data_IF_906567499145
#
_entry.id   IF_906567499145
#
_cell.length_a   1.000
_cell.length_b   1.000
_cell.length_c   1.000
_cell.angle_alpha   90.00
_cell.angle_beta   90.00
_cell.angle_gamma   90.00
#
_symmetry.space_group_name_H-M   'P 1'
#
loop_
_entity.id
_entity.type
_entity.pdbx_description
1 polymer ?
#
# COMPACT_ATOMS: atom_id res chain seq x y z
N UNK A 1 -70.97 -10.97 -44.63
CA UNK A 1 -71.14 -9.61 -44.64
C UNK A 1 -70.77 -9.02 -43.30
N UNK A 2 -69.62 -8.82 -42.37
CA UNK A 2 -69.49 -8.51 -41.20
C UNK A 2 -68.33 -7.61 -41.10
N UNK A 3 -68.88 -6.38 -41.01
CA UNK A 3 -67.96 -4.92 -41.07
C UNK A 3 -67.32 -4.82 -40.19
N UNK A 4 -65.84 -4.83 -40.30
CA UNK A 4 -65.18 -4.57 -38.89
C UNK A 4 -65.20 -2.94 -38.69
N UNK A 5 -65.72 -2.42 -37.71
CA UNK A 5 -66.01 -1.52 -36.61
C UNK A 5 -64.72 -1.01 -36.13
N UNK A 6 -63.88 0.21 -37.21
CA UNK A 6 -62.65 1.01 -36.80
C UNK A 6 -62.84 1.84 -35.49
N UNK A 7 -62.64 1.45 -34.54
CA UNK A 7 -62.99 2.50 -33.55
C UNK A 7 -61.73 3.54 -33.71
N UNK A 8 -62.27 4.58 -33.98
CA UNK A 8 -61.32 5.65 -34.40
C UNK A 8 -60.92 6.21 -33.32
N UNK A 9 -59.35 6.03 -32.67
CA UNK A 9 -58.32 6.67 -31.62
C UNK A 9 -58.19 7.66 -31.35
N UNK A 10 -59.26 8.91 -30.72
CA UNK A 10 -58.93 10.08 -30.14
C UNK A 10 -57.25 10.24 -30.82
N UNK A 11 -56.72 11.02 -31.18
CA UNK A 11 -55.20 11.43 -31.20
C UNK A 11 -54.95 12.29 -30.06
N UNK A 12 -53.92 12.37 -29.76
CA UNK A 12 -53.01 12.97 -28.49
C UNK A 12 -53.37 14.46 -29.29
N UNK A 13 -53.90 15.04 -27.60
CA UNK A 13 -54.14 16.50 -27.98
C UNK A 13 -52.41 16.95 -28.11
N UNK A 14 -52.20 18.07 -28.39
CA UNK A 14 -51.33 19.09 -28.57
C UNK A 14 -50.59 19.17 -27.36
N UNK A 15 -51.38 19.76 -26.39
CA UNK A 15 -51.46 19.61 -24.65
C UNK A 15 -50.79 18.76 -23.89
N UNK A 16 -51.34 17.98 -24.20
CA UNK A 16 -51.07 16.11 -23.87
C UNK A 16 -49.43 16.04 -24.41
N UNK A 17 -49.19 16.29 -25.92
CA UNK A 17 -47.80 15.92 -25.80
C UNK A 17 -47.00 16.79 -25.41
N UNK A 18 -46.99 18.79 -25.16
CA UNK A 18 -46.23 19.37 -24.16
C UNK A 18 -46.04 18.62 -22.36
N UNK A 19 -47.16 18.59 -22.32
CA UNK A 19 -47.29 18.10 -20.39
C UNK A 19 -46.33 16.79 -20.95
N UNK A 20 -46.42 15.53 -21.65
CA UNK A 20 -45.45 14.62 -22.01
C UNK A 20 -44.25 14.55 -22.13
N UNK A 21 -43.52 15.79 -22.63
CA UNK A 21 -42.19 16.03 -22.83
C UNK A 21 -41.51 16.96 -21.56
N UNK A 22 -42.39 17.62 -20.67
CA UNK A 22 -42.08 18.18 -19.89
C UNK A 22 -41.98 17.02 -18.44
N UNK A 23 -42.92 15.94 -18.52
CA UNK A 23 -42.81 15.16 -17.58
C UNK A 23 -41.61 14.18 -18.13
N UNK A 24 -41.03 13.85 -18.94
CA UNK A 24 -40.51 13.10 -19.55
C UNK A 24 -38.96 13.67 -19.31
N UNK A 25 -38.67 15.05 -19.57
CA UNK A 25 -37.53 15.78 -19.37
C UNK A 25 -37.11 15.63 -17.89
N UNK A 26 -38.33 16.54 -16.66
CA UNK A 26 -38.09 16.13 -15.47
C UNK A 26 -37.62 14.48 -14.95
N UNK A 27 -38.34 13.45 -15.29
CA UNK A 27 -38.23 12.18 -14.67
C UNK A 27 -36.31 12.14 -15.52
N UNK A 28 -35.93 12.58 -16.48
CA UNK A 28 -34.62 12.19 -16.85
C UNK A 28 -33.77 12.92 -16.17
N UNK A 29 -33.82 14.02 -15.83
CA UNK A 29 -33.19 15.08 -15.23
C UNK A 29 -33.03 14.39 -13.72
N UNK A 30 -34.17 13.75 -13.07
CA UNK A 30 -34.53 13.20 -11.68
C UNK A 30 -33.39 12.07 -11.98
N UNK A 31 -33.48 10.96 -12.57
CA UNK A 31 -32.15 9.95 -12.84
C UNK A 31 -31.15 10.13 -12.85
N UNK A 32 -30.47 11.34 -13.63
CA UNK A 32 -29.58 11.61 -13.90
C UNK A 32 -28.54 12.31 -12.60
N UNK A 33 -29.50 13.06 -11.97
CA UNK A 33 -29.15 13.40 -10.40
C UNK A 33 -28.72 12.10 -9.08
N UNK A 34 -29.74 11.60 -9.37
CA UNK A 34 -30.01 9.77 -8.62
C UNK A 34 -28.35 9.44 -9.19
N UNK A 35 -28.24 8.96 -10.14
CA UNK A 35 -27.57 8.59 -10.39
C UNK A 35 -26.18 8.90 -10.62
N UNK A 36 -25.90 10.20 -10.42
CA UNK A 36 -24.48 11.32 -9.77
C UNK A 36 -24.33 11.11 -8.54
N UNK A 37 -25.19 11.25 -8.01
CA UNK A 37 -25.02 11.32 -6.38
C UNK A 37 -24.69 9.87 -5.39
N UNK A 38 -25.39 8.68 -6.56
CA UNK A 38 -25.02 7.44 -6.05
C UNK A 38 -23.79 6.81 -6.65
N UNK A 39 -23.12 6.78 -7.84
CA UNK A 39 -22.25 6.87 -8.36
C UNK A 39 -20.99 7.92 -7.42
N UNK A 40 -21.62 9.09 -6.88
CA UNK A 40 -20.66 9.63 -6.60
C UNK A 40 -20.47 9.20 -4.64
N UNK A 41 -21.20 8.39 -4.14
CA UNK A 41 -20.93 7.75 -2.95
C UNK A 41 -20.46 6.30 -2.97
N UNK A 42 -20.62 5.56 -4.01
CA UNK A 42 -20.12 4.18 -4.52
C UNK A 42 -19.23 4.56 -4.76
N UNK A 43 -18.39 5.13 -5.37
CA UNK A 43 -16.94 5.97 -5.96
C UNK A 43 -16.03 5.92 -4.93
N UNK A 44 -16.67 6.67 -4.12
CA UNK A 44 -15.53 7.00 -2.40
C UNK A 44 -15.51 5.63 -1.53
N UNK A 45 -16.39 4.50 -1.75
CA UNK A 45 -16.61 3.54 -0.50
C UNK A 45 -15.62 2.67 -1.11
N UNK A 46 -15.99 2.57 -2.91
CA UNK A 46 -14.87 1.48 -3.60
C UNK A 46 -13.17 2.11 -3.53
N UNK A 47 -12.81 3.38 -3.43
CA UNK A 47 -11.87 3.93 -3.42
C UNK A 47 -10.95 3.73 -1.90
N UNK A 48 -11.82 3.75 -1.18
CA UNK A 48 -11.42 3.87 0.79
C UNK A 48 -11.36 2.22 0.99
N UNK A 49 -12.40 1.34 0.01
CA UNK A 49 -11.92 0.06 0.70
C UNK A 49 -10.73 -0.37 -0.15
N UNK A 50 -10.45 -0.07 -1.31
CA UNK A 50 -9.05 -0.36 -1.93
C UNK A 50 -7.82 -0.17 -1.20
N UNK A 51 -7.74 1.17 -1.25
CA UNK A 51 -6.70 1.89 0.15
C UNK A 51 -6.64 0.96 1.51
N UNK A 52 -7.96 1.20 2.09
CA UNK A 52 -7.79 -0.05 3.10
C UNK A 52 -7.27 -1.56 2.97
N UNK A 53 -7.42 -2.04 1.84
CA UNK A 53 -6.89 -3.61 1.48
C UNK A 53 -5.77 -3.27 1.38
N UNK A 54 -5.14 -2.19 0.23
CA UNK A 54 -3.73 -2.20 0.17
C UNK A 54 -2.71 -1.83 1.78
N UNK A 55 -3.05 -0.82 1.99
CA UNK A 55 -2.59 -0.82 3.62
C UNK A 55 -3.07 -2.40 4.39
N UNK A 56 -3.50 -2.76 4.73
CA UNK A 56 -3.56 -3.75 5.46
C UNK A 56 -2.77 -5.38 5.18
N UNK A 57 -2.58 -5.56 3.76
CA UNK A 57 -1.99 -6.14 2.96
C UNK A 57 -0.56 -6.00 3.04
N UNK A 58 0.19 -4.43 3.26
CA UNK A 58 1.05 -4.16 3.56
C UNK A 58 1.58 -4.57 4.80
N UNK A 59 0.94 -4.26 5.90
CA UNK A 59 0.86 -4.70 7.14
C UNK A 59 0.94 -5.81 7.72
N UNK A 60 0.13 -6.80 7.05
CA UNK A 60 0.46 -8.12 7.05
C UNK A 60 1.43 -8.54 6.44
N UNK A 61 1.82 -8.68 5.58
CA UNK A 61 2.83 -8.91 4.85
C UNK A 61 4.30 -8.56 6.12
N UNK A 62 4.35 -7.02 6.38
CA UNK A 62 5.40 -6.34 7.17
C UNK A 62 5.21 -7.39 8.43
N UNK A 63 4.68 -7.60 9.48
CA UNK A 63 4.30 -8.24 10.75
C UNK A 63 4.48 -9.98 10.49
N UNK A 64 4.41 -10.35 9.25
CA UNK A 64 4.49 -12.15 8.96
C UNK A 64 5.88 -11.93 9.47
N UNK A 65 6.58 -11.37 8.41
CA UNK A 65 8.32 -11.24 7.94
C UNK A 65 8.98 -10.48 9.21
N UNK A 66 8.64 -9.91 10.05
CA UNK A 66 9.21 -9.51 11.28
C UNK A 66 9.05 -10.22 12.27
N UNK A 67 7.73 -10.90 12.76
CA UNK A 67 7.47 -11.89 13.35
C UNK A 67 8.54 -13.45 13.21
N UNK A 68 8.55 -13.58 12.01
CA UNK A 68 9.29 -14.96 11.42
C UNK A 68 11.11 -14.60 11.72
N UNK A 69 11.32 -13.34 12.06
CA UNK A 69 13.21 -12.91 11.46
C UNK A 69 13.57 -13.09 12.99
N UNK A 70 13.93 -13.87 12.70
CA UNK A 70 15.35 -13.87 14.21
C UNK A 70 16.30 -13.21 14.44
N UNK A 71 16.30 -12.18 12.96
CA UNK A 71 17.76 -11.08 13.01
C UNK A 71 17.28 -10.10 12.41
N UNK A 72 17.27 -8.85 12.69
CA UNK A 72 16.80 -7.43 12.06
C UNK A 72 17.66 -6.78 11.76
N UNK A 73 17.99 -6.29 10.39
CA UNK A 73 19.53 -5.79 10.34
C UNK A 73 19.06 -4.11 10.35
N UNK A 74 20.14 -3.50 11.01
CA UNK A 74 19.56 -1.92 10.81
C UNK A 74 19.63 -1.45 9.56
N UNK A 75 18.52 -0.52 9.40
CA UNK A 75 18.04 0.59 8.28
C UNK A 75 19.57 0.80 7.38
N UNK A 76 19.87 0.49 5.94
CA UNK A 76 21.36 0.27 5.99
C UNK A 76 21.63 2.16 5.69
N UNK A 77 22.87 2.18 6.49
CA UNK A 77 23.39 3.62 6.40
C UNK A 77 24.02 3.97 4.92
N UNK A 78 23.37 4.16 4.16
CA UNK A 78 23.64 4.54 2.51
C UNK A 78 23.99 5.64 3.11
N UNK A 79 25.53 6.66 3.14
CA UNK A 79 25.97 7.81 2.52
C UNK A 79 25.95 8.74 4.22
N UNK A 80 25.92 8.26 5.24
CA UNK A 80 25.93 8.77 6.92
C UNK A 80 24.78 9.53 7.44
N UNK A 81 23.58 8.83 7.19
CA UNK A 81 22.36 9.03 7.98
C UNK A 81 21.54 7.51 8.28
N UNK A 82 21.14 7.45 8.94
CA UNK A 82 19.69 6.65 9.14
C UNK A 82 18.54 7.29 8.21
N UNK A 83 18.62 6.33 7.02
CA UNK A 83 17.45 6.79 6.11
C UNK A 83 16.91 5.56 6.58
N UNK A 84 15.28 5.92 7.65
CA UNK A 84 13.92 5.03 7.40
C UNK A 84 13.49 4.57 6.33
N UNK A 85 14.14 4.26 5.03
CA UNK A 85 13.84 3.79 4.02
C UNK A 85 13.49 2.59 3.32
N UNK A 86 14.68 2.10 4.49
CA UNK A 86 14.99 0.36 4.41
C UNK A 86 14.39 -0.19 5.31
N UNK A 87 14.14 -1.35 5.31
CA UNK A 87 14.11 -2.75 5.99
C UNK A 87 14.79 -3.79 5.99
N UNK A 88 15.22 -4.08 6.67
CA UNK A 88 15.69 -5.57 6.65
C UNK A 88 16.37 -6.69 7.56
N UNK A 89 15.95 -7.76 7.10
CA UNK A 89 16.01 -8.99 8.13
C UNK A 89 16.10 -10.26 7.69
N UNK A 90 16.47 -11.38 8.19
CA UNK A 90 16.95 -12.72 7.72
C UNK A 90 15.85 -13.40 9.39
N UNK A 91 15.77 -14.70 8.83
CA UNK A 91 14.77 -16.05 9.05
C UNK A 91 15.77 -16.95 9.70
N UNK A 92 15.58 -17.45 10.35
CA UNK A 92 16.93 -18.55 10.88
C UNK A 92 18.17 -18.43 10.97
N UNK A 93 18.62 -17.48 11.71
CA UNK A 93 19.85 -16.84 11.89
C UNK A 93 19.57 -16.23 12.57
N UNK A 94 21.15 -16.38 13.29
CA UNK A 94 21.59 -15.59 14.65
C UNK A 94 22.04 -14.27 14.71
N UNK A 95 22.11 -13.54 15.34
CA UNK A 95 23.22 -12.09 14.80
C UNK A 95 24.51 -12.28 14.88
N UNK A 96 25.25 -12.84 14.92
CA UNK A 96 26.56 -13.50 14.84
C UNK A 96 26.58 -13.70 13.34
N UNK A 97 25.27 -13.77 12.67
CA UNK A 97 25.17 -14.81 11.26
C UNK A 97 25.31 -16.67 11.06
N UNK A 98 25.48 -16.67 12.30
CA UNK A 98 25.61 -18.57 12.12
C UNK A 98 24.06 -18.63 11.76
N UNK A 99 23.56 -20.13 11.20
CA UNK A 99 22.40 -20.47 11.04
C UNK A 99 22.00 -21.00 12.58
N UNK A 100 20.57 -20.96 12.89
CA UNK A 100 19.76 -21.31 14.35
C UNK A 100 19.93 -23.04 14.05
N UNK A 101 18.97 -23.21 12.29
CA UNK A 101 18.53 -24.71 11.98
C UNK A 101 19.12 -25.09 10.77
N UNK A 102 20.33 -25.81 10.82
CA UNK A 102 20.39 -26.65 9.66
C UNK A 102 20.21 -27.20 8.48
N UNK A 103 18.65 -27.57 9.09
CA UNK A 103 17.52 -28.36 8.03
C UNK A 103 16.67 -27.06 7.34
N UNK A 104 16.19 -25.65 7.99
CA UNK A 104 15.89 -25.16 7.45
C UNK A 104 16.21 -23.40 6.44
N UNK A 105 15.62 -23.66 5.73
CA UNK A 105 16.55 -22.59 4.67
C UNK A 105 16.28 -21.43 5.53
N UNK A 106 17.74 -19.88 5.30
CA UNK A 106 17.67 -18.74 5.30
C UNK A 106 16.51 -18.10 4.70
N UNK A 107 15.73 -17.15 4.98
CA UNK A 107 14.92 -16.06 4.52
C UNK A 107 15.60 -14.99 4.60
N UNK A 108 15.98 -13.69 3.91
CA UNK A 108 15.96 -12.85 3.65
C UNK A 108 14.64 -11.88 3.07
N UNK A 109 14.45 -10.93 3.99
CA UNK A 109 13.26 -9.92 3.17
C UNK A 109 14.06 -8.81 3.59
N UNK A 110 13.56 -7.69 2.33
CA UNK A 110 13.97 -6.14 2.23
C UNK A 110 12.68 -5.21 1.96
N UNK A 111 12.31 -4.72 2.56
CA UNK A 111 11.55 -3.43 2.48
C UNK A 111 11.99 -2.07 2.11
N UNK A 112 11.84 -1.75 0.93
CA UNK A 112 12.32 -0.21 1.00
C UNK A 112 11.14 0.92 0.54
N UNK A 113 11.19 2.11 0.41
CA UNK A 113 10.07 3.07 -0.10
C UNK A 113 10.62 4.13 -1.04
N UNK A 114 10.14 4.04 -2.04
CA UNK A 114 10.69 4.46 -2.99
C UNK A 114 9.81 6.11 -3.49
N UNK A 115 10.60 7.18 -3.14
CA UNK A 115 10.27 8.80 -3.46
C UNK A 115 9.73 8.52 -4.39
N UNK A 116 10.45 8.33 -5.68
CA UNK A 116 10.06 9.06 -7.13
C UNK A 116 9.65 7.46 -7.63
N UNK A 117 8.18 8.03 -8.72
CA UNK A 117 8.03 7.36 -9.56
C UNK A 117 8.75 6.26 -10.30
N UNK A 118 8.54 4.99 -10.57
CA UNK A 118 9.22 4.29 -11.89
C UNK A 118 8.77 4.64 -13.05
N UNK A 119 9.85 4.33 -13.89
CA UNK A 119 9.07 4.26 -15.07
C UNK A 119 7.93 3.98 -15.80
N UNK A 120 7.31 3.98 -16.89
CA UNK A 120 5.48 3.76 -17.63
C UNK A 120 5.46 2.94 -17.45
N UNK A 121 4.95 1.48 -16.99
CA UNK A 121 4.29 0.58 -17.01
C UNK A 121 4.84 -0.12 -15.83
N UNK A 122 5.40 0.07 -14.61
CA UNK A 122 5.45 -0.60 -13.84
C UNK A 122 4.66 -0.08 -12.56
N UNK A 123 4.61 -1.00 -11.81
CA UNK A 123 3.81 -1.07 -10.68
C UNK A 123 4.26 0.52 -9.48
N UNK A 124 3.51 1.36 -9.65
CA UNK A 124 3.85 2.84 -8.95
C UNK A 124 3.64 3.96 -9.96
N UNK A 125 3.02 3.65 -10.89
CA UNK A 125 2.74 4.83 -11.91
C UNK A 125 1.54 4.94 -12.00
N UNK A 126 1.08 4.12 -11.31
CA UNK A 126 -0.75 4.37 -11.19
C UNK A 126 -0.88 5.34 -10.86
N UNK A 127 -2.24 6.21 -11.11
CA UNK A 127 -3.29 7.19 -10.67
C UNK A 127 -4.35 6.43 -9.95
N UNK A 128 -4.70 6.63 -8.90
CA UNK A 128 -4.75 7.77 -8.44
C UNK A 128 -3.49 8.10 -7.68
N UNK A 129 -2.64 7.42 -6.53
CA UNK A 129 -1.69 7.62 -5.84
C UNK A 129 -0.43 7.31 -6.22
N UNK A 130 0.30 8.53 -6.62
CA UNK A 130 2.05 9.01 -6.79
C UNK A 130 2.68 8.10 -5.53
N UNK A 131 3.92 7.76 -6.29
CA UNK A 131 4.96 7.92 -5.06
C UNK A 131 4.63 8.69 -4.11
N UNK A 132 5.09 8.43 -2.88
CA UNK A 132 5.77 7.43 -2.45
C UNK A 132 5.26 5.62 -2.45
N UNK A 133 5.90 4.47 -3.13
CA UNK A 133 6.03 3.64 -3.04
C UNK A 133 6.57 2.59 -2.47
N UNK A 134 6.24 1.82 -1.31
CA UNK A 134 6.48 0.25 -0.50
C UNK A 134 6.57 -0.74 -1.80
N UNK A 135 7.50 -1.44 -1.55
CA UNK A 135 8.43 -2.31 -1.94
C UNK A 135 8.83 -3.60 -1.15
N UNK A 136 8.56 -4.64 -1.50
CA UNK A 136 8.93 -5.80 -1.09
C UNK A 136 9.77 -6.59 -1.62
N UNK A 137 11.18 -7.65 -0.79
CA UNK A 137 11.92 -8.76 -1.72
C UNK A 137 12.15 -9.38 -0.88
N UNK A 138 11.78 -10.69 -1.46
CA UNK A 138 12.49 -12.40 -0.57
C UNK A 138 13.50 -12.71 -1.28
N UNK A 139 14.51 -13.04 -0.67
CA UNK A 139 14.86 -14.34 -0.95
C UNK A 139 15.50 -15.01 -0.11
N UNK A 140 15.10 -16.91 -0.45
CA UNK A 140 15.65 -17.83 0.09
C UNK A 140 16.92 -18.25 -0.37
N UNK A 141 17.71 -18.99 0.76
CA UNK A 141 19.05 -19.53 0.44
C UNK A 141 19.28 -20.73 1.34
N UNK A 142 20.13 -21.50 1.19
CA UNK A 142 20.45 -22.73 2.08
C UNK A 142 21.36 -22.39 3.08
N UNK A 143 22.27 -21.23 2.72
CA UNK A 143 23.27 -21.41 3.59
C UNK A 143 23.74 -20.43 4.18
N UNK A 144 23.37 -19.63 4.00
CA UNK A 144 23.13 -17.59 4.71
C UNK A 144 22.36 -17.11 4.14
N UNK A 145 21.84 -15.76 5.07
CA UNK A 145 21.57 -14.65 4.45
C UNK A 145 21.93 -13.53 3.58
N UNK A 146 21.96 -13.32 2.54
CA UNK A 146 22.92 -12.89 1.36
C UNK A 146 22.82 -11.45 2.00
N UNK A 147 23.79 -10.47 1.66
CA UNK A 147 23.86 -9.38 1.40
C UNK A 147 22.47 -8.72 0.51
N UNK A 148 21.46 -7.57 1.05
CA UNK A 148 20.95 -6.85 0.08
C UNK A 148 21.61 -5.85 -0.72
N UNK A 149 21.28 -6.01 -2.10
CA UNK A 149 22.34 -5.14 -3.02
C UNK A 149 20.64 -4.40 -3.50
N UNK A 150 19.75 -4.16 -2.35
CA UNK A 150 18.73 -3.65 -2.61
C UNK A 150 19.30 -1.95 -2.01
N UNK A 151 19.06 -0.52 -3.07
CA UNK A 151 19.65 0.39 -2.66
C UNK A 151 18.03 1.49 -3.38
N UNK A 152 18.29 2.92 -2.35
CA UNK A 152 17.52 4.14 -2.73
C UNK A 152 17.30 4.22 -4.53
N UNK A 153 17.68 3.40 -5.30
CA UNK A 153 18.26 3.95 -6.54
C UNK A 153 17.49 2.76 -7.17
N UNK A 154 17.49 1.63 -7.16
CA UNK A 154 17.11 0.33 -7.77
C UNK A 154 15.66 -0.06 -6.87
N UNK A 155 15.46 0.39 -5.80
CA UNK A 155 14.31 0.23 -4.97
C UNK A 155 13.17 0.09 -6.00
N UNK A 156 12.27 -1.31 -6.08
CA UNK A 156 11.33 -1.09 -7.35
C UNK A 156 11.70 -1.79 -8.35
N UNK A 157 12.83 -1.93 -8.68
CA UNK A 157 13.56 -2.88 -9.65
C UNK A 157 13.86 -4.07 -8.98
N UNK A 158 14.41 -4.55 -10.16
CA UNK A 158 14.75 -6.50 -10.49
C UNK A 158 16.11 -6.40 -9.82
N UNK A 159 16.94 -7.20 -8.54
CA UNK A 159 17.85 -7.09 -8.20
C UNK A 159 18.73 -8.44 -8.22
N UNK A 160 20.20 -8.60 -8.39
CA UNK A 160 20.80 -9.97 -8.47
C UNK A 160 20.94 -10.66 -7.44
N UNK A 161 21.02 -10.14 -6.59
CA UNK A 161 20.59 -10.79 -4.72
C UNK A 161 19.53 -10.99 -4.34
N UNK A 162 18.52 -10.12 -4.22
CA UNK A 162 16.99 -9.96 -4.21
C UNK A 162 15.92 -10.49 -5.08
N UNK A 163 16.35 -10.30 -6.02
CA UNK A 163 15.52 -10.86 -7.39
C UNK A 163 14.26 -9.72 -7.62
N UNK A 164 13.10 -10.24 -8.00
CA UNK A 164 11.92 -9.61 -8.57
C UNK A 164 11.34 -8.67 -7.13
N UNK A 165 10.82 -7.50 -6.71
CA UNK A 165 10.06 -6.78 -6.02
C UNK A 165 8.07 -7.29 -6.64
N UNK A 166 8.04 -7.12 -4.94
CA UNK A 166 6.60 -7.11 -4.70
C UNK A 166 6.54 -5.59 -4.76
N UNK A 167 5.06 -5.18 -5.02
CA UNK A 167 4.73 -3.99 -5.03
C UNK A 167 3.46 -4.25 -4.00
N UNK A 168 3.61 -3.24 -2.80
CA UNK A 168 2.66 -3.62 -1.48
C UNK A 168 1.65 -2.04 -1.40
N UNK A 169 2.19 -0.91 -1.33
CA UNK A 169 1.72 0.24 -1.10
C UNK A 169 2.30 1.39 -2.24
N UNK A 170 1.42 2.20 -2.74
CA UNK A 170 1.82 4.13 -3.03
C UNK A 170 0.78 5.28 -2.06
N UNK A 171 1.15 6.06 -2.52
CA UNK A 171 0.56 6.88 -1.44
C UNK A 171 1.20 7.25 0.00
N UNK A 172 2.31 6.57 0.00
CA UNK A 172 2.70 6.99 1.80
C UNK A 172 3.18 8.28 2.26
N UNK A 173 2.44 8.66 3.02
CA UNK A 173 2.72 10.42 3.71
C UNK A 173 3.68 9.86 5.06
N UNK A 174 4.73 10.93 5.26
CA UNK A 174 5.51 10.54 6.49
C UNK A 174 4.65 11.70 7.46
N UNK A 175 4.39 11.17 8.92
CA UNK A 175 4.33 12.17 9.98
C UNK A 175 4.43 13.06 10.45
N UNK A 176 4.14 14.46 11.17
CA UNK A 176 5.12 15.41 11.89
C UNK A 176 5.26 14.54 13.36
N UNK A 177 5.04 13.57 13.28
CA UNK A 177 5.32 12.56 14.68
C UNK A 177 6.43 11.96 14.02
N UNK A 178 7.16 11.63 13.23
CA UNK A 178 8.23 10.49 12.44
C UNK A 178 9.29 11.88 12.45
N UNK A 179 10.54 10.81 12.64
CA UNK A 179 11.68 11.40 11.69
C UNK A 179 11.62 11.97 10.28
N UNK A 180 12.40 13.23 10.21
CA UNK A 180 12.72 13.54 8.96
C UNK A 180 12.57 12.55 8.23
N UNK A 181 13.07 12.00 7.72
CA UNK A 181 13.91 10.32 6.99
C UNK A 181 13.21 9.21 7.00
N UNK A 182 12.13 8.36 8.14
CA UNK A 182 11.36 7.26 8.50
C UNK A 182 10.07 7.15 8.11
N UNK A 183 9.85 5.90 7.14
CA UNK A 183 9.29 5.04 6.93
C UNK A 183 8.97 3.97 8.15
N UNK A 184 10.47 3.48 8.57
CA UNK A 184 10.46 2.82 9.47
C UNK A 184 11.90 3.19 10.25
N UNK A 185 11.64 3.08 11.61
CA UNK A 185 12.40 3.32 12.75
C UNK A 185 12.61 2.76 13.68
N UNK A 186 13.10 2.93 14.37
CA UNK A 186 14.01 2.43 15.71
C UNK A 186 13.57 3.08 16.95
N UNK A 187 13.31 2.26 18.18
CA UNK A 187 12.69 3.38 18.70
C UNK A 187 14.74 3.94 19.71
N UNK A 188 14.28 5.14 20.02
CA UNK A 188 15.43 6.03 20.75
C UNK A 188 16.10 5.04 22.21
N UNK A 189 17.43 4.38 22.38
CA UNK A 189 17.86 4.03 23.18
C UNK A 189 18.34 2.31 22.65
N UNK A 190 17.83 1.55 21.44
CA UNK A 190 17.70 0.32 21.07
C UNK A 190 19.12 1.06 19.83
N UNK A 191 20.40 1.11 20.35
CA UNK A 191 21.18 1.26 19.93
C UNK A 191 22.49 0.82 19.99
N UNK A 192 22.21 -0.48 20.95
CA UNK A 192 22.94 -1.91 21.31
C UNK A 192 22.10 -3.09 20.67
N UNK A 193 22.24 -3.76 19.45
CA UNK A 193 21.49 -5.45 19.17
C UNK A 193 20.71 -6.11 20.32
N UNK A 194 20.97 -5.88 21.40
CA UNK A 194 20.44 -6.90 22.85
C UNK A 194 19.28 -6.05 23.07
N UNK A 195 18.67 -5.32 22.07
CA UNK A 195 17.28 -4.65 23.29
C UNK A 195 16.53 -3.75 21.98
N UNK A 196 15.30 -4.58 22.35
CA UNK A 196 14.14 -4.51 21.61
C UNK A 196 13.80 -4.00 20.31
N UNK A 197 13.95 -4.75 19.19
CA UNK A 197 13.71 -4.10 18.14
C UNK A 197 12.25 -3.87 17.69
N UNK A 198 11.90 -2.69 18.32
CA UNK A 198 10.51 -2.32 17.89
C UNK A 198 10.91 -1.70 16.13
N UNK A 199 10.16 -2.36 15.05
CA UNK A 199 9.90 -1.46 14.09
C UNK A 199 8.44 -0.70 13.96
N UNK A 200 8.60 0.36 14.21
CA UNK A 200 7.70 1.45 14.10
C UNK A 200 7.33 1.93 12.78
N UNK A 201 5.83 1.81 11.76
CA UNK A 201 5.87 2.19 10.93
C UNK A 201 4.20 2.91 10.96
N UNK A 202 4.22 3.80 10.21
CA UNK A 202 2.68 4.50 10.30
C UNK A 202 2.92 4.82 8.77
N UNK A 203 1.49 4.19 8.41
CA UNK A 203 1.19 4.44 6.59
C UNK A 203 0.04 5.45 7.09
N UNK A 204 0.22 6.92 6.02
CA UNK A 204 -0.63 7.85 6.39
C UNK A 204 -0.98 7.31 4.52
N UNK A 205 -2.16 6.82 4.41
CA UNK A 205 -2.77 6.85 2.98
C UNK A 205 -3.80 7.87 2.57
N UNK A 206 -2.65 8.86 2.07
CA UNK A 206 -4.14 10.35 1.73
C UNK A 206 -4.88 10.12 0.66
N UNK A 207 -5.95 10.35 1.36
CA UNK A 207 -7.28 10.70 0.48
C UNK A 207 -6.96 11.63 -0.67
N UNK A 208 -6.60 11.73 -1.26
CA UNK A 208 -6.44 12.54 -3.01
C UNK A 208 -7.77 13.59 -2.47
N UNK A 209 -7.69 14.81 -1.62
CA UNK A 209 -8.59 15.76 -1.41
C UNK A 209 -8.91 16.48 -2.88
N UNK A 210 -9.75 16.50 -3.14
CA UNK A 210 -10.63 17.47 -3.43
C UNK A 210 -11.54 17.93 -2.16
N UNK A 211 -10.99 19.27 -1.73
CA UNK A 211 -11.07 19.68 -0.40
C UNK A 211 -10.58 19.25 0.94
N UNK A 212 -11.38 20.07 2.13
CA UNK A 212 -11.22 19.67 3.43
C UNK A 212 -11.53 18.19 4.27
N UNK A 213 -11.25 17.49 3.58
CA UNK A 213 -11.18 16.14 4.02
C UNK A 213 -10.56 15.33 5.35
N UNK A 214 -11.17 14.54 6.14
CA UNK A 214 -10.46 14.12 7.46
C UNK A 214 -9.53 13.00 6.83
N UNK A 215 -8.84 13.35 7.15
CA UNK A 215 -7.59 12.02 6.98
C UNK A 215 -7.83 10.76 7.70
N UNK A 216 -7.24 9.50 7.41
CA UNK A 216 -7.62 8.55 7.63
C UNK A 216 -5.69 7.88 8.04
N UNK A 217 -5.23 7.66 9.30
CA UNK A 217 -3.77 7.51 9.59
C UNK A 217 -3.76 5.77 10.10
N UNK A 218 -3.48 4.70 9.35
CA UNK A 218 -2.71 3.38 10.15
C UNK A 218 -1.62 3.48 10.48
N UNK A 219 -1.39 3.74 11.50
CA UNK A 219 -0.03 3.18 12.64
C UNK A 219 0.36 1.65 13.01
N UNK A 220 0.64 1.20 12.18
CA UNK A 220 1.33 0.04 12.39
C UNK A 220 2.69 -0.38 13.55
N UNK A 221 2.81 -0.56 14.85
CA UNK A 221 3.78 -1.01 15.99
C UNK A 221 3.89 -2.60 15.74
N UNK A 222 5.16 -2.85 15.24
CA UNK A 222 5.44 -4.18 15.42
C UNK A 222 6.47 -4.13 16.08
N UNK A 223 6.93 -4.79 17.25
CA UNK A 223 7.90 -5.75 17.73
C UNK A 223 8.58 -6.97 17.67
N UNK A 224 9.54 -6.55 17.22
CA UNK A 224 9.84 -8.33 16.92
C UNK A 224 11.16 -8.84 18.48
N UNK A 225 10.42 -9.56 18.70
CA UNK A 225 11.09 -10.02 20.15
C UNK A 225 12.09 -11.19 19.78
N UNK A 226 13.85 -11.07 19.21
CA UNK A 226 14.71 -11.39 19.33
C UNK A 226 15.71 -10.76 20.17
N UNK A 227 15.91 -12.54 21.31
CA UNK A 227 16.77 -11.78 22.19
C UNK A 227 18.07 -12.55 21.50
N UNK A 228 18.86 -12.34 21.39
CA UNK A 228 20.67 -12.47 21.70
C UNK A 228 21.45 -11.70 20.68
N UNK A 229 22.02 -10.80 20.68
CA UNK A 229 23.08 -10.34 20.12
C UNK A 229 24.26 -11.12 20.42
N UNK A 230 25.52 -11.15 19.49
CA UNK A 230 26.81 -11.12 19.77
C UNK A 230 27.51 -10.40 18.31
N UNK A 231 28.58 -9.86 18.96
CA UNK A 231 29.24 -9.07 17.80
C UNK A 231 30.45 -9.69 17.90
N UNK A 232 31.40 -9.25 16.55
CA UNK A 232 32.87 -9.26 16.77
C UNK A 232 33.14 -7.93 17.27
#
# INVERSE_FOLDING_TARGET
MAGAMRIARSGFTLVELMVSSLLFSLVIAALSAIYSTAFGQSGKAFREGRVKAMALGSMKAIMKHVGESNRIDLPTRAGGGITGRHLTGCSNQAPDGARITPSENVTRFHFCVRLTNLPPGRACDGEPDPAPCMFYYTKENASACVASDVTDANCGTATSAMGSPRFLASGLEINAGMPANGYFTRAPGALLAGEANSVRMTYKVTRAPVGNGKKTIYIVDTTASGQFGVFP
#
